data_IF_620576929520
#
_entry.id   IF_620576929520
#
_cell.length_a   1.000
_cell.length_b   1.000
_cell.length_c   1.000
_cell.angle_alpha   90.00
_cell.angle_beta   90.00
_cell.angle_gamma   90.00
#
_symmetry.space_group_name_H-M   'P 1'
#
loop_
_entity.id
_entity.type
_entity.pdbx_description
1 polymer ?
#
# COMPACT_ATOMS: atom_id res chain seq x y z
N UNK A 1 -16.85 25.47 1.77
CA UNK A 1 -17.07 23.75 1.95
C UNK A 1 -16.45 23.27 3.60
N UNK A 2 -16.89 22.41 4.20
CA UNK A 2 -16.27 21.73 5.47
C UNK A 2 -14.88 21.63 5.44
N UNK A 3 -13.94 22.66 6.12
CA UNK A 3 -12.15 22.22 6.09
C UNK A 3 -12.23 20.55 5.74
N UNK A 4 -11.36 20.41 5.20
CA UNK A 4 -10.71 18.88 4.52
C UNK A 4 -10.10 18.57 6.64
N UNK A 5 -10.62 17.62 7.42
CA UNK A 5 -10.21 17.63 8.17
C UNK A 5 -8.88 16.72 8.19
N UNK A 6 -9.42 15.74 7.01
CA UNK A 6 -8.28 14.34 6.91
C UNK A 6 -7.94 14.28 5.40
N UNK A 7 -7.03 13.75 4.96
CA UNK A 7 -6.56 13.89 3.36
C UNK A 7 -6.05 12.10 3.09
N UNK A 8 -6.59 11.07 2.41
CA UNK A 8 -6.35 9.75 1.99
C UNK A 8 -5.02 9.96 0.52
N UNK A 9 -3.49 9.57 0.88
CA UNK A 9 -2.98 9.80 -0.04
C UNK A 9 -2.33 8.10 -0.80
N UNK A 10 -2.69 7.84 -1.80
CA UNK A 10 -2.66 5.89 -1.78
C UNK A 10 -1.30 6.00 -2.28
N UNK A 11 -0.68 6.80 -3.38
CA UNK A 11 0.40 6.37 -3.18
C UNK A 11 0.53 5.95 -4.69
N UNK A 12 1.81 6.32 -5.25
CA UNK A 12 1.84 5.90 -6.61
C UNK A 12 1.84 4.55 -7.53
N UNK A 13 2.64 3.66 -6.56
CA UNK A 13 2.57 2.09 -6.85
C UNK A 13 0.95 1.46 -7.13
N UNK A 14 0.47 1.34 -6.04
CA UNK A 14 -0.66 1.39 -5.60
C UNK A 14 -2.21 1.80 -6.58
N UNK A 15 -1.86 3.17 -6.75
CA UNK A 15 -2.42 3.63 -8.02
C UNK A 15 -1.89 3.32 -9.77
N UNK A 16 -0.96 2.33 -9.97
CA UNK A 16 -0.50 1.67 -10.77
C UNK A 16 -0.91 0.64 -10.57
N UNK A 17 -1.46 -0.01 -9.63
CA UNK A 17 -1.67 -1.54 -9.44
C UNK A 17 -3.16 -1.92 -9.82
N UNK A 18 -4.02 -0.82 -9.28
CA UNK A 18 -5.70 -1.30 -8.95
C UNK A 18 -6.55 0.09 -8.53
N UNK A 19 -7.15 0.87 -9.79
CA UNK A 19 -7.39 2.16 -9.73
C UNK A 19 -8.66 2.15 -8.94
N UNK A 20 -9.78 0.33 -8.83
CA UNK A 20 -10.71 0.21 -8.16
C UNK A 20 -10.37 0.12 -6.54
N UNK A 21 -9.75 -0.46 -6.34
CA UNK A 21 -8.84 -0.74 -4.84
C UNK A 21 -8.55 0.82 -4.63
N UNK A 22 -8.17 1.77 -5.10
CA UNK A 22 -8.05 3.17 -4.35
C UNK A 22 -9.48 4.05 -4.42
N UNK A 23 -10.52 3.55 -5.57
CA UNK A 23 -11.81 4.26 -5.61
C UNK A 23 -12.78 3.76 -4.18
N UNK A 24 -12.44 2.33 -4.06
CA UNK A 24 -13.21 2.15 -2.78
C UNK A 24 -12.59 2.29 -1.22
N UNK A 25 -11.39 2.71 -1.19
CA UNK A 25 -10.83 3.10 0.02
C UNK A 25 -11.08 4.37 0.51
N UNK A 26 -11.43 5.42 -0.42
CA UNK A 26 -11.88 6.86 -0.80
C UNK A 26 -13.53 6.55 0.25
N UNK A 27 -14.19 5.70 -0.78
CA UNK A 27 -15.85 5.49 -0.19
C UNK A 27 -16.02 4.60 1.13
N UNK A 28 -14.35 4.06 1.67
CA UNK A 28 -14.55 3.93 3.06
C UNK A 28 -14.50 4.90 3.77
N UNK A 29 -13.06 5.62 3.63
CA UNK A 29 -12.69 6.44 4.60
C UNK A 29 -14.15 7.47 4.66
N UNK A 30 -14.32 7.89 3.53
CA UNK A 30 -15.59 8.88 3.46
C UNK A 30 -16.94 8.59 4.14
N UNK A 31 -17.24 7.06 4.56
CA UNK A 31 -18.38 6.82 5.29
C UNK A 31 -17.61 6.20 6.72
N UNK A 32 -16.60 5.92 7.28
CA UNK A 32 -16.24 6.02 8.26
C UNK A 32 -15.67 7.40 8.88
N UNK A 33 -15.38 7.97 8.23
CA UNK A 33 -14.63 9.37 8.40
C UNK A 33 -15.13 10.71 7.79
N UNK A 34 -16.28 11.39 7.70
CA UNK A 34 -16.93 12.03 6.84
C UNK A 34 -16.03 13.01 6.81
N UNK A 35 -15.80 14.05 5.40
CA UNK A 35 -14.79 15.06 5.59
C UNK A 35 -13.74 14.82 4.90
N UNK A 36 -13.16 13.45 4.61
CA UNK A 36 -11.85 12.80 4.11
C UNK A 36 -11.62 13.14 2.62
N UNK A 37 -11.03 13.79 2.31
CA UNK A 37 -10.76 14.41 0.94
C UNK A 37 -9.45 13.24 0.83
N UNK A 38 -8.62 13.93 -0.61
CA UNK A 38 -8.13 12.94 -1.33
C UNK A 38 -6.96 13.51 -2.09
N UNK A 39 -6.13 13.14 -2.11
CA UNK A 39 -4.76 13.77 -2.96
C UNK A 39 -4.10 12.69 -3.92
N UNK A 40 -3.77 12.76 -5.06
CA UNK A 40 -2.68 11.80 -6.13
C UNK A 40 -1.74 12.51 -6.65
N UNK A 41 -0.71 12.42 -5.51
CA UNK A 41 0.24 12.65 -5.90
C UNK A 41 1.66 12.51 -5.14
N UNK A 42 3.01 12.29 -5.66
CA UNK A 42 3.97 11.36 -5.69
C UNK A 42 4.78 12.17 -4.31
N UNK A 43 4.90 11.16 -3.55
CA UNK A 43 5.80 11.83 -2.49
C UNK A 43 7.23 11.79 -2.77
N UNK A 44 7.69 11.73 -3.58
CA UNK A 44 8.98 11.91 -4.62
C UNK A 44 10.19 11.29 -3.54
N UNK A 45 9.64 10.18 -2.88
CA UNK A 45 11.00 8.64 -2.04
C UNK A 45 12.09 8.43 -3.12
N UNK A 46 11.74 8.13 -4.80
CA UNK A 46 12.51 8.09 -5.33
C UNK A 46 13.51 8.73 -5.83
N UNK A 47 13.30 10.21 -5.62
CA UNK A 47 14.49 11.26 -5.92
C UNK A 47 15.04 11.66 -4.99
N UNK A 48 14.62 10.83 -3.45
CA UNK A 48 15.44 11.09 -2.28
C UNK A 48 16.72 10.24 -1.98
N UNK A 49 15.96 8.65 -2.83
CA UNK A 49 16.95 7.71 -2.54
C UNK A 49 17.77 7.91 -3.61
N UNK A 50 18.28 8.57 -4.79
CA UNK A 50 18.82 8.88 -5.63
C UNK A 50 20.13 10.39 -5.23
N UNK A 51 19.84 10.33 -4.40
CA UNK A 51 20.38 11.45 -3.22
C UNK A 51 20.25 13.26 -4.14
N UNK A 52 19.02 13.35 -5.11
CA UNK A 52 18.63 14.13 -5.34
C UNK A 52 18.11 14.96 -4.66
N UNK A 53 18.10 15.79 -3.29
CA UNK A 53 17.50 16.26 -2.44
C UNK A 53 17.33 17.53 -3.08
N UNK A 54 17.57 18.20 -3.71
CA UNK A 54 17.36 19.65 -4.28
C UNK A 54 15.46 19.41 -5.10
N UNK A 55 15.65 18.37 -5.48
CA UNK A 55 14.31 18.35 -6.69
C UNK A 55 13.45 17.12 -5.76
N UNK A 56 14.09 16.80 -4.38
CA UNK A 56 13.73 15.99 -3.92
C UNK A 56 12.26 17.22 -2.90
N UNK A 57 13.26 18.35 -2.51
CA UNK A 57 12.43 19.58 -1.97
C UNK A 57 10.90 20.19 -2.55
N UNK A 58 11.84 20.10 -4.15
CA UNK A 58 10.80 20.69 -4.61
C UNK A 58 9.51 20.00 -4.92
N UNK A 59 9.44 18.93 -5.50
CA UNK A 59 8.38 17.78 -5.21
C UNK A 59 7.50 18.01 -4.17
N UNK A 60 8.17 17.67 -2.84
CA UNK A 60 7.37 17.68 -1.74
C UNK A 60 6.72 18.91 -1.38
N UNK A 61 7.25 19.99 -1.51
CA UNK A 61 6.98 21.42 -1.33
C UNK A 61 5.55 21.44 -2.24
N UNK A 62 5.48 21.07 -3.75
CA UNK A 62 4.37 21.02 -4.24
C UNK A 62 3.13 20.40 -3.60
N UNK A 63 3.34 19.25 -3.10
CA UNK A 63 2.52 17.77 -2.32
C UNK A 63 1.93 18.43 -0.88
N UNK A 64 3.18 19.11 0.41
CA UNK A 64 2.72 19.63 1.13
C UNK A 64 1.91 20.99 1.07
N UNK A 65 2.01 21.87 -0.36
CA UNK A 65 0.97 23.26 -0.30
C UNK A 65 -0.24 22.86 -0.84
N UNK A 66 -0.22 21.41 -1.37
CA UNK A 66 -1.87 20.62 -2.01
C UNK A 66 -2.22 20.35 -0.78
N UNK A 67 -2.16 19.81 0.04
CA UNK A 67 -1.86 19.27 1.70
C UNK A 67 -2.70 20.76 2.78
N UNK A 68 -1.88 21.40 2.28
CA UNK A 68 -2.03 22.50 3.23
C UNK A 68 -3.35 23.24 2.84
N UNK A 69 -3.41 23.80 1.71
CA UNK A 69 -4.77 24.25 0.71
C UNK A 69 -5.94 23.40 1.12
N UNK A 70 -6.08 22.36 1.13
CA UNK A 70 -6.98 21.28 1.78
C UNK A 70 -7.08 22.03 3.10
N UNK A 71 -6.78 21.98 3.92
CA UNK A 71 -6.35 22.49 5.09
C UNK A 71 -6.47 21.42 5.95
N UNK A 72 -5.98 20.19 5.96
CA UNK A 72 -5.75 18.72 6.34
C UNK A 72 -5.02 19.09 7.38
N UNK A 73 -5.23 18.56 8.57
CA UNK A 73 -4.85 18.42 9.60
C UNK A 73 -3.83 17.26 10.13
N UNK A 74 -4.80 15.96 9.30
CA UNK A 74 -3.91 14.72 9.18
C UNK A 74 -4.08 14.21 7.73
N UNK A 75 -2.59 13.22 7.96
CA UNK A 75 -2.98 12.43 6.58
C UNK A 75 -2.95 10.79 6.46
N UNK A 76 -3.78 10.31 5.85
CA UNK A 76 -3.47 8.68 5.99
C UNK A 76 -2.94 8.43 4.52
N UNK A 77 -2.42 7.50 4.85
CA UNK A 77 -1.80 6.26 3.97
C UNK A 77 -2.00 5.14 3.96
N UNK A 78 -1.65 3.94 2.49
CA UNK A 78 -1.92 2.85 2.13
C UNK A 78 -0.53 2.49 1.76
N UNK A 79 0.84 3.35 2.07
CA UNK A 79 2.33 3.42 1.24
C UNK A 79 3.22 3.07 2.30
N UNK A 80 3.96 2.70 3.00
CA UNK A 80 4.42 2.47 3.27
C UNK A 80 6.23 3.59 3.59
N UNK A 81 6.08 3.40 2.09
CA UNK A 81 7.60 4.83 1.80
C UNK A 81 6.65 6.00 1.71
N UNK A 82 5.22 6.47 1.63
CA UNK A 82 4.62 7.64 1.39
C UNK A 82 4.80 7.71 2.98
N UNK A 83 4.09 6.81 4.43
CA UNK A 83 3.84 7.05 5.16
C UNK A 83 5.41 7.73 5.98
N UNK A 84 6.53 6.78 5.90
CA UNK A 84 7.93 7.28 6.35
C UNK A 84 8.01 8.76 5.26
N UNK A 85 7.98 9.11 3.89
CA UNK A 85 8.31 9.76 3.80
C UNK A 85 7.55 11.78 3.97
N UNK A 86 6.56 11.48 4.24
CA UNK A 86 5.61 12.20 5.03
C UNK A 86 5.60 12.18 6.29
N UNK A 87 5.55 11.35 7.44
CA UNK A 87 6.20 11.48 8.51
C UNK A 87 7.33 12.51 8.63
N UNK A 88 8.79 12.10 8.05
CA UNK A 88 9.49 13.17 8.05
C UNK A 88 9.49 14.28 7.78
N UNK A 89 8.65 14.76 6.84
CA UNK A 89 8.53 16.24 6.12
C UNK A 89 7.27 17.08 6.43
N UNK A 90 6.19 16.31 6.71
CA UNK A 90 5.13 17.07 7.52
C UNK A 90 4.81 17.24 8.67
N UNK A 91 5.90 17.98 9.57
CA UNK A 91 5.20 17.96 10.66
C UNK A 91 4.28 18.31 11.47
N UNK A 92 3.36 19.24 10.57
CA UNK A 92 2.43 20.01 11.31
C UNK A 92 1.09 18.92 10.87
N UNK A 93 1.35 17.78 10.20
CA UNK A 93 0.03 17.10 10.04
C UNK A 93 0.32 15.38 10.66
N UNK A 94 -0.69 15.25 11.25
CA UNK A 94 -0.70 14.09 12.04
C UNK A 94 -0.68 12.65 10.89
N UNK A 95 0.57 12.44 10.93
CA UNK A 95 1.13 10.98 9.57
C UNK A 95 0.15 9.93 10.37
N UNK A 96 -0.83 9.07 9.14
CA UNK A 96 -1.62 7.99 9.69
C UNK A 96 -1.63 6.80 8.78
N UNK A 97 -0.98 5.63 9.00
CA UNK A 97 -1.35 4.21 8.14
C UNK A 97 -2.36 4.06 8.36
N UNK A 98 -3.06 3.60 6.92
CA UNK A 98 -4.44 3.12 6.93
C UNK A 98 -4.37 1.73 7.62
N UNK A 99 -3.36 1.11 7.78
CA UNK A 99 -3.55 -0.11 8.75
C UNK A 99 -3.60 -0.42 9.92
N UNK A 100 -2.75 0.89 10.50
CA UNK A 100 -3.21 1.00 12.00
C UNK A 100 -4.51 1.80 12.37
N UNK A 101 -5.46 2.50 11.13
CA UNK A 101 -6.23 3.09 11.68
C UNK A 101 -7.86 1.85 11.50
N UNK A 102 -7.70 0.84 10.32
CA UNK A 102 -8.79 -0.10 10.06
C UNK A 102 -9.10 -0.47 11.20
N UNK A 103 -8.34 -0.87 12.25
CA UNK A 103 -9.07 -1.89 14.21
C UNK A 103 -9.94 -0.56 14.74
N UNK A 104 -9.26 0.88 13.98
CA UNK A 104 -10.15 1.96 14.91
C UNK A 104 -11.67 2.23 14.76
N UNK A 105 -11.06 1.77 13.41
CA UNK A 105 -13.07 2.48 12.72
C UNK A 105 -13.74 1.41 11.93
N UNK A 106 -13.09 -0.03 12.47
CA UNK A 106 -13.86 -1.17 11.73
C UNK A 106 -13.97 -1.52 10.46
N UNK A 107 -14.16 -2.21 9.79
CA UNK A 107 -13.80 -3.23 8.58
C UNK A 107 -15.25 -2.62 7.98
N UNK A 108 -14.95 -2.41 6.24
CA UNK A 108 -15.96 -1.96 5.56
C UNK A 108 -17.12 -3.28 5.26
N UNK A 109 -18.56 -2.93 5.33
CA UNK A 109 -19.53 -3.35 5.65
C UNK A 109 -19.26 -4.80 4.72
N UNK A 110 -20.05 -6.01 5.16
CA UNK A 110 -19.95 -7.34 4.54
C UNK A 110 -18.52 -8.58 3.79
N UNK A 111 -17.52 -8.18 5.05
CA UNK A 111 -16.27 -7.96 4.67
C UNK A 111 -16.19 -8.75 5.69
N UNK A 112 -16.34 -9.10 6.68
CA UNK A 112 -15.83 -9.94 7.57
C UNK A 112 -16.50 -11.46 7.69
N UNK A 113 -15.69 -12.28 7.89
CA UNK A 113 -15.66 -13.64 7.34
C UNK A 113 -15.77 -14.02 6.21
N UNK A 114 -15.94 -13.04 5.32
CA UNK A 114 -16.47 -13.20 3.86
C UNK A 114 -15.10 -14.29 3.31
N UNK A 115 -14.24 -14.69 3.72
CA UNK A 115 -13.26 -15.58 3.02
C UNK A 115 -12.94 -16.59 3.97
N UNK A 116 -13.88 -17.35 5.40
CA UNK A 116 -14.22 -18.08 6.34
C UNK A 116 -13.92 -19.42 5.51
N UNK A 117 -14.01 -19.41 3.91
CA UNK A 117 -14.44 -20.75 3.27
C UNK A 117 -13.17 -20.87 2.30
N UNK A 118 -12.34 -19.95 2.39
CA UNK A 118 -11.01 -20.01 1.12
C UNK A 118 -10.32 -20.97 1.58
N UNK A 119 -9.66 -21.76 0.58
CA UNK A 119 -8.87 -22.64 0.98
C UNK A 119 -6.87 -22.20 0.59
N UNK A 120 -6.79 -20.97 0.44
CA UNK A 120 -5.57 -20.29 0.48
C UNK A 120 -4.87 -20.26 2.11
N UNK A 121 -4.11 -20.70 2.58
CA UNK A 121 -2.73 -20.02 3.46
C UNK A 121 -2.11 -19.08 2.87
N UNK A 122 -2.33 -17.72 3.21
CA UNK A 122 -1.24 -16.92 2.56
C UNK A 122 -0.19 -16.15 3.50
N UNK A 123 0.93 -16.53 2.79
CA UNK A 123 2.41 -15.77 3.45
C UNK A 123 2.34 -14.32 3.55
N UNK A 124 2.54 -13.78 4.60
CA UNK A 124 2.41 -12.29 5.18
C UNK A 124 3.61 -11.65 4.73
N UNK A 125 3.90 -11.00 3.57
CA UNK A 125 4.95 -10.08 3.73
C UNK A 125 4.59 -8.93 4.42
N UNK A 126 5.55 -8.94 5.54
CA UNK A 126 5.74 -7.41 5.97
C UNK A 126 6.85 -6.08 5.11
N UNK A 127 6.35 -5.31 4.94
CA UNK A 127 7.19 -4.48 4.18
C UNK A 127 8.55 -3.48 5.56
N UNK A 128 9.73 -3.39 4.81
CA UNK A 128 10.90 -2.97 5.62
C UNK A 128 10.91 -1.57 5.58
N UNK A 129 9.73 -1.08 5.04
CA UNK A 129 9.78 0.84 5.40
C UNK A 129 9.31 0.65 6.52
N UNK A 130 8.59 0.30 7.35
CA UNK A 130 7.71 -0.08 8.79
C UNK A 130 7.97 -0.83 9.52
N UNK A 131 9.21 -1.87 9.02
CA UNK A 131 9.70 -2.53 10.13
C UNK A 131 9.37 -2.30 11.28
N UNK A 132 9.74 -1.16 11.68
CA UNK A 132 9.77 -0.72 13.38
C UNK A 132 8.41 -0.15 13.64
N UNK A 133 7.44 -0.38 12.89
CA UNK A 133 5.97 -0.41 13.62
C UNK A 133 4.99 -1.30 13.51
N UNK A 134 4.63 -1.56 15.07
CA UNK A 134 4.31 -3.27 15.62
C UNK A 134 2.97 -2.76 15.33
N UNK A 135 1.96 -1.28 15.08
CA UNK A 135 0.94 -1.43 15.31
C UNK A 135 0.89 -1.18 13.46
N UNK A 136 1.24 -1.11 12.85
CA UNK A 136 0.76 -1.13 10.98
C UNK A 136 1.12 -3.11 11.03
N UNK A 137 1.74 -4.05 11.77
CA UNK A 137 1.92 -4.94 11.55
C UNK A 137 0.61 -5.84 12.22
N UNK A 138 0.20 -5.27 13.56
CA UNK A 138 -0.58 -5.69 14.28
C UNK A 138 -2.10 -5.72 13.67
N UNK A 139 -2.49 -4.25 12.72
CA UNK A 139 -3.41 -4.09 11.75
C UNK A 139 -3.37 -4.96 10.73
N UNK A 140 -2.27 -4.91 10.26
CA UNK A 140 -2.35 -6.10 8.99
C UNK A 140 -3.14 -7.50 9.57
N UNK A 141 -2.70 -8.05 10.50
CA UNK A 141 -3.07 -9.48 10.80
C UNK A 141 -4.28 -9.23 11.49
N UNK A 142 -4.69 -8.35 12.00
CA UNK A 142 -5.72 -8.06 12.60
C UNK A 142 -7.03 -7.76 11.34
N UNK A 143 -6.75 -7.47 9.99
CA UNK A 143 -7.13 -7.60 8.96
C UNK A 143 -7.66 -8.58 8.38
N UNK A 144 -6.49 -9.63 8.02
CA UNK A 144 -6.44 -11.03 7.84
C UNK A 144 -7.34 -11.81 8.77
N UNK A 145 -7.20 -11.60 9.99
CA UNK A 145 -8.20 -12.24 10.97
C UNK A 145 -9.90 -12.52 10.68
N UNK A 146 -10.03 -10.90 10.32
CA UNK A 146 -11.21 -10.30 10.23
C UNK A 146 -11.99 -10.76 8.95
N UNK A 147 -11.31 -10.65 8.01
CA UNK A 147 -11.22 -11.51 6.70
C UNK A 147 -11.61 -12.95 7.15
N UNK A 148 -11.21 -13.27 7.60
CA UNK A 148 -11.20 -15.21 7.75
C UNK A 148 -10.26 -15.84 7.13
N UNK A 149 -8.96 -15.37 6.57
CA UNK A 149 -8.20 -15.97 5.79
C UNK A 149 -7.43 -16.91 6.96
N UNK A 150 -6.71 -18.08 6.29
CA UNK A 150 -5.49 -18.28 6.79
C UNK A 150 -4.47 -17.69 6.21
N UNK A 151 -3.40 -17.60 7.84
CA UNK A 151 -2.24 -16.94 7.10
C UNK A 151 -0.88 -17.68 8.16
N UNK A 152 0.39 -17.92 6.78
CA UNK A 152 1.14 -18.13 7.61
C UNK A 152 2.12 -17.14 7.70
N UNK A 153 3.33 -17.25 8.61
CA UNK A 153 4.45 -16.00 8.83
C UNK A 153 5.79 -16.88 8.20
N UNK A 154 6.87 -15.74 7.62
CA UNK A 154 7.95 -16.56 6.94
C UNK A 154 9.18 -16.35 8.37
N UNK A 155 10.01 -16.68 8.08
CA UNK A 155 11.50 -16.71 9.01
C UNK A 155 12.19 -15.56 9.75
N UNK A 156 11.57 -14.44 9.10
CA UNK A 156 11.92 -13.00 8.82
C UNK A 156 10.72 -12.75 8.38
N UNK A 157 9.79 -11.86 9.58
CA UNK A 157 8.54 -11.23 9.86
C UNK A 157 8.57 -10.44 10.64
N UNK A 158 7.69 -9.54 10.16
CA UNK A 158 7.70 -7.79 11.47
C UNK A 158 8.82 -7.07 11.45
N UNK A 159 9.53 -7.20 12.97
CA UNK A 159 10.57 -6.33 12.87
C UNK A 159 11.88 -6.74 12.21
N UNK A 160 11.44 -7.85 11.88
CA UNK A 160 12.71 -8.42 11.29
C UNK A 160 12.69 -9.32 9.87
N UNK A 161 11.85 -8.27 9.27
CA UNK A 161 11.50 -8.29 7.90
C UNK A 161 12.39 -7.80 6.75
N UNK A 162 12.56 -8.86 5.87
CA UNK A 162 13.94 -8.52 5.05
C UNK A 162 13.23 -7.63 3.82
N UNK A 163 14.14 -6.80 2.98
CA UNK A 163 13.52 -6.15 1.78
C UNK A 163 13.04 -7.25 0.79
N UNK A 164 12.28 -6.64 0.05
CA UNK A 164 11.81 -7.46 -0.92
C UNK A 164 12.50 -7.11 -1.86
N UNK A 165 13.55 -6.62 -2.43
CA UNK A 165 14.42 -6.06 -3.52
C UNK A 165 13.74 -4.89 -4.55
N UNK A 166 12.98 -4.10 -4.13
CA UNK A 166 12.60 -3.08 -4.84
C UNK A 166 12.88 -2.19 -4.27
N UNK A 167 13.77 -1.75 -2.72
CA UNK A 167 13.86 -0.72 -2.16
C UNK A 167 15.35 0.18 -2.63
N UNK A 168 15.45 1.29 -2.27
CA UNK A 168 16.82 1.97 -2.57
C UNK A 168 17.11 2.48 -3.71
N UNK A 169 16.31 2.02 -4.89
CA UNK A 169 15.90 2.37 -6.12
C UNK A 169 16.85 0.91 -7.17
N UNK A 170 17.22 0.24 -6.40
CA UNK A 170 17.91 -1.36 -6.87
C UNK A 170 17.67 -1.44 -8.45
N UNK A 171 16.15 -1.91 -7.95
CA UNK A 171 15.98 -2.05 -9.54
C UNK A 171 16.54 -1.73 -10.73
N UNK A 172 16.07 -0.37 -10.94
CA UNK A 172 16.68 0.26 -12.63
C UNK A 172 18.93 0.20 -11.93
N UNK A 173 19.42 0.05 -11.17
CA UNK A 173 20.84 0.56 -10.40
C UNK A 173 21.61 -0.99 -10.91
N UNK A 174 20.92 -2.03 -10.54
CA UNK A 174 21.53 -3.07 -10.57
C UNK A 174 20.42 -4.19 -10.74
N UNK A 175 19.66 -4.65 -12.03
CA UNK A 175 19.10 -5.38 -12.09
C UNK A 175 19.28 -7.10 -11.78
N UNK A 176 19.91 -7.19 -11.58
CA UNK A 176 20.68 -8.82 -11.47
C UNK A 176 20.47 -8.80 -9.98
N UNK A 177 21.48 -8.11 -8.95
CA UNK A 177 21.15 -8.35 -8.11
C UNK A 177 19.77 -7.35 -7.15
N UNK A 178 19.10 -6.88 -7.60
CA UNK A 178 17.58 -6.68 -7.44
C UNK A 178 16.74 -8.46 -7.58
N UNK A 179 16.96 -9.14 -8.40
CA UNK A 179 16.83 -10.06 -8.92
C UNK A 179 16.82 -11.19 -8.06
N UNK A 180 18.38 -11.30 -7.31
CA UNK A 180 18.94 -12.34 -6.24
C UNK A 180 18.22 -12.26 -4.92
N UNK A 181 17.60 -10.57 -4.79
CA UNK A 181 16.92 -10.33 -3.43
C UNK A 181 15.26 -10.74 -3.44
N UNK A 182 14.45 -11.05 -4.50
CA UNK A 182 13.52 -10.89 -4.57
C UNK A 182 13.55 -12.61 -4.30
N UNK A 183 14.40 -13.00 -5.19
CA UNK A 183 14.01 -15.07 -5.30
C UNK A 183 15.03 -15.09 -3.90
N UNK A 184 15.60 -15.01 -3.27
CA UNK A 184 16.09 -15.11 -1.78
C UNK A 184 14.69 -14.66 -0.59
N UNK A 185 14.40 -13.41 -1.02
CA UNK A 185 12.93 -13.24 -0.64
C UNK A 185 12.13 -14.39 -0.76
N UNK A 186 11.27 -14.68 -1.47
CA UNK A 186 10.44 -15.45 -1.83
C UNK A 186 10.19 -16.59 -1.61
N UNK A 187 11.51 -17.41 -1.18
CA UNK A 187 12.47 -18.51 -0.85
C UNK A 187 12.13 -19.26 0.54
N UNK A 188 11.81 -18.03 1.14
CA UNK A 188 11.38 -18.08 2.52
C UNK A 188 10.28 -18.30 2.95
N UNK A 189 9.13 -18.21 1.76
CA UNK A 189 8.15 -19.04 2.30
C UNK A 189 7.38 -20.01 1.69
N UNK A 190 7.11 -21.08 2.68
CA UNK A 190 6.21 -22.00 2.10
C UNK A 190 5.20 -22.30 0.94
N UNK A 191 4.69 -21.27 1.67
CA UNK A 191 3.05 -20.92 0.37
C UNK A 191 3.40 -20.43 -0.72
N UNK A 192 2.39 -20.72 -1.78
CA UNK A 192 2.81 -19.78 -2.74
C UNK A 192 1.98 -18.42 -3.24
N UNK A 193 0.81 -18.45 -2.04
CA UNK A 193 0.43 -17.33 -2.06
C UNK A 193 0.45 -16.19 -0.89
N UNK A 194 1.07 -14.98 -1.71
CA UNK A 194 1.45 -13.99 -0.43
C UNK A 194 0.53 -13.01 -0.44
N UNK A 195 0.12 -12.33 0.65
CA UNK A 195 -0.03 -10.86 0.68
C UNK A 195 0.55 -10.14 1.14
N UNK A 196 0.35 -9.02 0.42
CA UNK A 196 1.74 -7.63 0.82
C UNK A 196 0.70 -6.64 0.91
N UNK A 197 0.89 -5.50 1.64
CA UNK A 197 0.07 -3.86 2.08
C UNK A 197 1.05 -3.06 1.35
N UNK A 198 2.17 -3.42 0.30
CA UNK A 198 2.90 -2.41 -0.71
C UNK A 198 3.06 -3.03 -2.01
N UNK A 199 2.43 -2.37 -2.65
CA UNK A 199 1.76 -2.43 -3.88
C UNK A 199 3.77 -2.66 -5.04
N UNK A 200 4.88 -2.09 -4.54
CA UNK A 200 5.79 -2.37 -5.03
C UNK A 200 6.89 -3.91 -4.11
N UNK A 201 6.14 -4.51 -3.20
CA UNK A 201 6.49 -5.58 -2.57
C UNK A 201 5.62 -6.65 -3.48
N UNK A 202 4.30 -6.58 -4.01
CA UNK A 202 3.73 -7.34 -4.36
C UNK A 202 4.25 -7.87 -5.63
N UNK A 203 4.57 -6.70 -6.29
CA UNK A 203 5.25 -6.90 -7.81
C UNK A 203 6.60 -7.56 -7.60
N UNK A 204 7.31 -7.35 -6.78
CA UNK A 204 8.39 -8.02 -6.27
C UNK A 204 8.44 -9.91 -5.67
N UNK A 205 7.40 -9.56 -5.24
CA UNK A 205 6.91 -11.59 -4.57
C UNK A 205 6.78 -12.06 -5.65
N UNK A 206 5.97 -11.34 -6.91
CA UNK A 206 5.46 -11.61 -8.50
C UNK A 206 6.83 -11.93 -9.25
N UNK A 207 7.57 -11.12 -9.20
CA UNK A 207 9.31 -11.25 -9.95
C UNK A 207 9.63 -12.69 -9.03
N UNK A 208 9.62 -12.76 -8.05
CA UNK A 208 10.12 -13.52 -7.03
C UNK A 208 9.52 -14.89 -7.14
N UNK A 209 8.39 -15.27 -8.47
CA UNK A 209 7.87 -16.16 -8.56
C UNK A 209 6.65 -16.95 -7.59
N UNK A 210 6.15 -15.84 -6.64
CA UNK A 210 5.13 -16.25 -6.31
C UNK A 210 3.56 -15.43 -6.45
N UNK A 211 2.65 -15.92 -6.10
CA UNK A 211 1.11 -15.54 -6.92
C UNK A 211 1.34 -14.43 -5.59
N UNK A 212 1.24 -13.28 -5.86
CA UNK A 212 1.31 -12.06 -4.71
C UNK A 212 0.13 -11.26 -4.81
N UNK A 213 -1.11 -10.66 -3.99
CA UNK A 213 -2.09 -9.59 -4.21
C UNK A 213 -1.25 -8.43 -2.85
N UNK A 214 -2.20 -7.35 -3.06
CA UNK A 214 -2.21 -6.61 -2.42
C UNK A 214 -3.40 -6.74 -1.46
N UNK A 215 -3.08 -6.30 0.40
CA UNK A 215 -4.16 -6.75 1.01
C UNK A 215 -5.78 -6.19 0.41
N UNK A 216 -5.39 -5.00 0.18
CA UNK A 216 -7.14 -4.36 -0.57
C UNK A 216 -7.82 -4.90 -1.63
N UNK A 217 -7.05 -6.34 -2.56
CA UNK A 217 -7.40 -7.02 -3.16
C UNK A 217 -8.22 -8.18 -2.01
N UNK A 218 -7.83 -8.55 -1.11
CA UNK A 218 -8.52 -9.07 -0.16
C UNK A 218 -9.57 -8.78 0.37
N UNK A 219 -9.66 -7.05 0.85
CA UNK A 219 -10.72 -6.34 1.40
C UNK A 219 -11.59 -6.09 -0.01
N UNK A 220 -11.42 -5.39 -0.63
CA UNK A 220 -12.83 -4.81 -1.74
C UNK A 220 -12.62 -5.69 -2.59
N UNK A 221 -11.64 -6.86 -3.15
CA UNK A 221 -12.29 -7.78 -4.23
C UNK A 221 -12.78 -8.67 -3.88
N UNK A 222 -13.22 -10.27 -5.02
CA UNK A 222 -13.92 -11.00 -4.63
C UNK A 222 -13.02 -11.86 -3.57
N UNK A 223 -13.80 -12.99 -2.83
CA UNK A 223 -12.88 -13.79 -2.01
C UNK A 223 -11.72 -14.56 -3.05
N UNK A 224 -10.43 -14.71 -2.68
CA UNK A 224 -9.41 -15.47 -2.86
C UNK A 224 -9.50 -16.84 -3.02
N UNK A 225 -9.29 -17.84 -3.84
CA UNK A 225 -9.05 -18.99 -3.71
C UNK A 225 -7.90 -19.53 -4.89
N UNK A 226 -7.35 -21.17 -4.49
CA UNK A 226 -6.39 -21.18 -4.91
C UNK A 226 -6.55 -21.65 -6.68
N UNK A 227 -7.88 -21.25 -6.97
CA UNK A 227 -8.40 -21.65 -8.54
C UNK A 227 -8.29 -19.83 -8.92
N UNK A 228 -8.35 -18.69 -8.20
CA UNK A 228 -8.42 -17.41 -8.81
C UNK A 228 -7.14 -17.30 -9.67
N UNK A 229 -7.52 -16.29 -10.60
CA UNK A 229 -6.46 -15.79 -11.72
C UNK A 229 -5.84 -14.90 -11.07
N UNK A 230 -4.62 -15.00 -10.44
CA UNK A 230 -3.24 -13.86 -9.93
C UNK A 230 -3.13 -12.79 -10.39
N UNK A 231 -2.82 -11.49 -10.47
CA UNK A 231 -2.40 -10.55 -10.57
C UNK A 231 -1.11 -10.91 -11.40
N UNK A 232 -0.83 -10.23 -12.81
CA UNK A 232 0.54 -10.31 -13.13
C UNK A 232 0.90 -9.09 -13.19
N UNK A 233 2.52 -8.30 -13.79
CA UNK A 233 2.95 -7.12 -13.24
C UNK A 233 2.52 -6.60 -14.47
N UNK A 234 2.13 -5.29 -13.97
CA UNK A 234 1.52 -4.13 -14.93
C UNK A 234 2.85 -3.51 -15.97
N UNK A 235 2.46 -3.54 -17.14
CA UNK A 235 3.29 -2.99 -18.02
C UNK A 235 3.80 -1.19 -17.96
N UNK A 236 4.80 -0.81 -18.32
CA UNK A 236 4.80 1.13 -18.41
C UNK A 236 3.35 1.40 -18.47
N UNK A 237 3.06 1.07 -19.97
CA UNK A 237 1.72 1.86 -20.60
C UNK A 237 0.49 1.29 -19.67
N UNK A 238 0.17 0.26 -19.27
CA UNK A 238 -1.18 0.18 -18.06
C UNK A 238 -0.78 0.70 -17.02
N UNK A 239 0.54 0.75 -15.90
CA UNK A 239 0.65 1.31 -14.96
C UNK A 239 0.85 3.03 -15.09
N UNK A 240 1.22 3.89 -16.48
CA UNK A 240 0.12 5.36 -16.33
C UNK A 240 -1.09 5.06 -16.94
N UNK A 241 -2.19 4.59 -17.68
CA UNK A 241 -3.55 4.43 -17.89
C UNK A 241 -3.83 4.06 -16.22
N UNK A 242 -3.15 3.44 -15.14
CA UNK A 242 -4.35 3.40 -14.49
C UNK A 242 -3.84 4.77 -13.40
N UNK A 243 -2.70 5.11 -13.33
CA UNK A 243 -2.94 6.25 -12.73
C UNK A 243 -3.81 7.32 -13.16
N UNK A 244 -3.76 7.59 -14.77
CA UNK A 244 -4.90 8.11 -15.32
C UNK A 244 -6.36 7.74 -14.59
N UNK A 245 -6.64 6.86 -14.80
CA UNK A 245 -7.78 6.06 -14.50
C UNK A 245 -7.92 6.25 -12.82
N UNK A 246 -6.88 6.36 -12.03
CA UNK A 246 -7.19 6.59 -10.42
C UNK A 246 -7.77 7.94 -10.41
N UNK A 247 -6.98 9.00 -11.17
CA UNK A 247 -7.33 10.50 -11.07
C UNK A 247 -8.89 10.32 -11.39
N UNK A 248 -9.25 10.52 -12.31
CA UNK A 248 -10.21 10.30 -12.58
C UNK A 248 -11.77 9.80 -11.94
N UNK A 249 -11.50 8.92 -10.91
CA UNK A 249 -12.11 7.56 -10.17
C UNK A 249 -12.30 8.78 -8.98
N UNK A 250 -11.18 8.87 -8.39
CA UNK A 250 -10.99 10.32 -7.65
C UNK A 250 -11.72 11.05 -7.81
N UNK A 251 -11.34 12.00 -8.53
CA UNK A 251 -12.28 13.00 -8.58
C UNK A 251 -13.97 12.96 -9.01
N UNK A 252 -14.55 11.73 -9.22
CA UNK A 252 -15.38 11.64 -9.20
C UNK A 252 -16.47 11.23 -7.84
N UNK A 253 -15.49 10.32 -7.06
CA UNK A 253 -15.87 10.30 -5.28
C UNK A 253 -15.70 11.39 -4.72
N UNK A 254 -15.08 12.66 -4.66
CA UNK A 254 -14.64 13.42 -4.63
C UNK A 254 -15.69 14.76 -4.66
N UNK A 255 -16.45 14.57 -5.65
CA UNK A 255 -17.30 15.30 -6.22
C UNK A 255 -18.87 14.76 -5.47
#
# INVERSE_FOLDING_TARGET
>A
MPKTKRVFIPGCSLSSYRPELVEEVIKYLKNKLPGTGAILKCCGKPTKALGQYDKFKERYSGLQAEIDKLGADEIIVACQSCYLTMSANSPEQKVRSLWELMPEIGMPEGTVNKAENSDLTLGVHDSCSTRDREDIHSGIRWILDQLGYDTEEPPHTKENTRCCGFGGMVVPANPDLAQKVMDRRTDEFESEHLVTYCAACRASMTKGGKKAVHILDLIFGPVWTSDSEFPELETPMESWVNRYKTKKKMQKVLS
#
